data_IF_901223897775
#
_entry.id   IF_901223897775
#
_cell.length_a   1.000
_cell.length_b   1.000
_cell.length_c   1.000
_cell.angle_alpha   90.00
_cell.angle_beta   90.00
_cell.angle_gamma   90.00
#
_symmetry.space_group_name_H-M   'P 1'
#
loop_
_entity.id
_entity.type
_entity.pdbx_description
1 polymer ?
#
# COMPACT_ATOMS: atom_id res chain seq x y z
N UNK A 1 -12.82 -30.35 -6.95
CA UNK A 1 -13.87 -29.11 -7.46
C UNK A 1 -13.28 -28.44 -7.08
N UNK A 2 -12.92 -27.25 -7.97
CA UNK A 2 -11.88 -25.80 -8.35
C UNK A 2 -12.60 -24.59 -7.14
N UNK A 3 -11.75 -23.97 -7.09
CA UNK A 3 -12.04 -22.65 -5.85
C UNK A 3 -13.25 -22.21 -6.02
N UNK A 4 -13.81 -21.95 -7.76
CA UNK A 4 -14.73 -21.31 -7.91
C UNK A 4 -16.33 -22.05 -7.99
N UNK A 5 -15.93 -23.19 -7.30
CA UNK A 5 -17.15 -23.62 -6.58
C UNK A 5 -17.15 -24.02 -5.30
N UNK A 6 -16.21 -23.53 -4.36
CA UNK A 6 -15.99 -23.18 -3.23
C UNK A 6 -16.37 -22.00 -2.95
N UNK A 7 -16.01 -20.65 -3.64
CA UNK A 7 -16.48 -20.10 -3.41
C UNK A 7 -17.96 -19.25 -3.97
N UNK A 8 -18.29 -19.91 -5.15
CA UNK A 8 -19.92 -19.65 -4.87
C UNK A 8 -20.69 -20.88 -4.03
N UNK A 9 -20.15 -21.85 -3.44
CA UNK A 9 -21.27 -22.56 -2.07
C UNK A 9 -20.97 -21.20 -1.11
N UNK A 10 -20.22 -20.63 -1.36
CA UNK A 10 -19.45 -19.85 0.65
C UNK A 10 -20.97 -18.63 -0.21
N UNK A 11 -21.10 -18.04 -1.13
CA UNK A 11 -22.35 -17.01 -1.95
C UNK A 11 -23.64 -17.25 -1.49
N UNK A 12 -23.76 -18.81 -1.77
CA UNK A 12 -25.03 -19.53 -1.25
C UNK A 12 -25.30 -19.25 -0.47
N UNK A 13 -24.48 -19.93 0.52
CA UNK A 13 -24.56 -20.11 2.21
C UNK A 13 -24.98 -18.64 2.77
N UNK A 14 -24.16 -17.93 2.50
CA UNK A 14 -24.33 -16.40 2.67
C UNK A 14 -26.15 -15.81 2.58
N UNK A 15 -26.27 -16.20 1.16
CA UNK A 15 -27.49 -16.18 0.70
C UNK A 15 -28.82 -16.20 1.09
N UNK A 16 -28.59 -17.61 1.54
CA UNK A 16 -29.68 -18.55 2.12
C UNK A 16 -29.89 -18.21 3.55
N UNK A 17 -28.67 -17.46 4.66
CA UNK A 17 -28.92 -17.14 5.98
C UNK A 17 -28.95 -15.79 6.06
N UNK A 18 -28.74 -15.04 4.53
CA UNK A 18 -29.71 -13.54 4.84
C UNK A 18 -30.94 -13.63 4.75
N UNK A 19 -31.01 -14.97 3.84
CA UNK A 19 -32.81 -14.57 3.46
C UNK A 19 -33.85 -15.39 4.38
N UNK A 20 -32.85 -16.57 5.95
CA UNK A 20 -33.25 -17.13 6.89
C UNK A 20 -33.74 -16.48 7.98
N UNK A 21 -33.64 -14.73 7.66
CA UNK A 21 -33.94 -14.11 8.98
C UNK A 21 -34.89 -13.66 8.85
N UNK A 22 -35.84 -14.00 8.10
CA UNK A 22 -37.37 -13.55 7.54
C UNK A 22 -38.07 -14.78 8.19
N UNK A 23 -37.62 -15.75 8.97
CA UNK A 23 -37.98 -17.11 9.24
C UNK A 23 -37.75 -17.62 10.30
N UNK A 24 -38.28 -18.14 11.42
CA UNK A 24 -37.71 -18.37 12.96
C UNK A 24 -37.57 -19.62 13.27
N UNK A 25 -35.91 -20.06 13.06
CA UNK A 25 -35.16 -21.10 12.80
C UNK A 25 -35.19 -21.72 14.28
N UNK A 26 -35.82 -22.48 14.93
CA UNK A 26 -35.59 -23.02 16.14
C UNK A 26 -33.89 -24.23 16.51
N UNK A 27 -33.19 -24.07 15.21
CA UNK A 27 -32.12 -24.82 15.49
C UNK A 27 -30.64 -24.16 16.23
N UNK A 28 -30.39 -24.80 17.34
CA UNK A 28 -28.74 -24.53 17.65
C UNK A 28 -27.74 -25.11 17.06
N UNK A 29 -27.80 -25.32 15.37
CA UNK A 29 -26.61 -25.15 14.46
C UNK A 29 -26.12 -23.68 14.45
N UNK A 30 -24.69 -23.66 14.84
CA UNK A 30 -24.07 -22.66 14.11
C UNK A 30 -24.23 -21.63 13.10
N UNK A 31 -25.16 -20.43 13.01
CA UNK A 31 -24.93 -20.14 11.27
C UNK A 31 -23.71 -20.00 10.90
N UNK A 32 -23.60 -20.20 9.85
CA UNK A 32 -22.47 -19.93 9.02
C UNK A 32 -22.44 -18.49 9.06
N UNK A 33 -21.30 -18.28 9.71
CA UNK A 33 -20.50 -16.94 10.04
C UNK A 33 -19.82 -16.18 8.42
N UNK A 34 -20.20 -15.71 8.15
CA UNK A 34 -19.83 -14.66 6.51
C UNK A 34 -18.34 -15.58 6.56
N UNK A 35 -17.68 -15.61 5.44
CA UNK A 35 -16.40 -16.20 5.38
C UNK A 35 -15.69 -14.98 5.45
N UNK A 36 -16.11 -13.94 5.87
CA UNK A 36 -15.54 -12.52 5.94
C UNK A 36 -15.70 -12.16 7.33
N UNK A 37 -16.43 -12.50 8.14
CA UNK A 37 -16.83 -12.35 9.67
C UNK A 37 -15.65 -11.99 10.40
N UNK A 38 -15.21 -10.74 11.10
CA UNK A 38 -14.48 -10.31 11.73
C UNK A 38 -13.85 -11.19 12.98
N UNK A 39 -12.64 -11.30 12.78
CA UNK A 39 -11.76 -12.08 13.59
C UNK A 39 -11.07 -11.65 14.88
N UNK A 40 -11.05 -12.11 15.90
CA UNK A 40 -10.11 -11.47 17.01
C UNK A 40 -8.42 -11.37 16.52
N UNK A 41 -7.90 -10.52 16.48
CA UNK A 41 -6.08 -10.74 16.39
C UNK A 41 -5.83 -11.25 17.44
N UNK A 42 -4.36 -12.10 16.89
CA UNK A 42 -3.94 -12.56 17.82
C UNK A 42 -2.91 -12.17 18.61
N UNK A 43 -3.01 -10.73 18.72
CA UNK A 43 -2.78 -9.84 19.78
C UNK A 43 -3.26 -8.44 19.95
N UNK A 44 -3.16 -7.92 20.74
CA UNK A 44 -4.03 -6.50 21.47
C UNK A 44 -3.63 -5.44 20.44
N UNK A 45 -4.18 -4.94 19.86
CA UNK A 45 -4.43 -4.04 18.57
C UNK A 45 -3.48 -2.65 19.48
N UNK A 46 -2.29 -1.68 18.68
CA UNK A 46 -1.50 -0.81 19.51
C UNK A 46 -2.79 0.37 18.78
N UNK A 47 -3.24 0.34 17.48
CA UNK A 47 -4.11 1.07 16.46
C UNK A 47 -5.43 0.54 16.82
N UNK A 48 -6.10 2.01 16.50
CA UNK A 48 -7.20 1.12 16.22
C UNK A 48 -7.85 1.26 14.64
N UNK A 49 -7.84 2.15 13.94
CA UNK A 49 -7.63 2.35 12.27
C UNK A 49 -6.01 2.10 11.63
N UNK A 50 -6.21 2.13 10.35
CA UNK A 50 -5.01 2.60 9.70
C UNK A 50 -5.35 2.99 8.18
N UNK A 51 -5.29 4.09 8.04
CA UNK A 51 -5.62 4.96 7.03
C UNK A 51 -4.09 4.65 6.22
N UNK A 52 -4.47 4.06 4.93
CA UNK A 52 -3.36 3.61 3.88
C UNK A 52 -3.56 4.27 2.55
N UNK A 53 -2.36 5.42 2.21
CA UNK A 53 -2.77 6.47 1.12
C UNK A 53 -2.01 5.39 0.35
N UNK A 54 -1.96 4.59 -0.65
CA UNK A 54 -1.35 4.65 -1.93
C UNK A 54 -1.40 5.56 -3.14
N UNK A 55 -0.33 6.24 -3.56
CA UNK A 55 -0.17 7.71 -4.50
C UNK A 55 0.66 6.90 -5.74
N UNK A 56 -0.54 6.31 -7.00
CA UNK A 56 -0.11 5.48 -8.41
C UNK A 56 -0.11 6.95 -8.99
N UNK A 57 1.28 7.31 -9.52
CA UNK A 57 1.43 8.47 -10.05
C UNK A 57 1.96 9.42 -8.81
N UNK A 58 1.50 9.04 -7.98
CA UNK A 58 2.29 10.41 -6.51
C UNK A 58 3.35 11.19 -7.07
N UNK A 59 3.62 12.42 -5.90
CA UNK A 59 4.78 13.17 -6.14
C UNK A 59 6.14 11.97 -5.92
N UNK A 60 7.22 12.78 -6.42
CA UNK A 60 8.53 12.18 -6.71
C UNK A 60 8.97 11.43 -4.84
N UNK A 61 10.07 11.04 -4.21
CA UNK A 61 9.93 10.84 -3.26
C UNK A 61 11.61 11.96 -2.90
N UNK A 62 12.31 12.28 -4.10
CA UNK A 62 13.41 12.89 -3.86
C UNK A 62 13.17 14.09 -3.81
N UNK A 63 11.72 14.77 -4.68
CA UNK A 63 10.94 15.96 -4.68
C UNK A 63 10.42 16.49 -2.98
N UNK A 64 10.28 15.73 -2.18
CA UNK A 64 9.25 15.35 -1.03
C UNK A 64 10.30 15.01 0.48
N UNK A 65 10.70 14.28 0.78
CA UNK A 65 10.96 14.20 2.41
C UNK A 65 12.42 13.47 1.83
N UNK A 66 12.96 13.06 0.47
CA UNK A 66 14.92 12.26 0.38
C UNK A 66 14.64 12.77 -0.48
N UNK A 67 15.46 14.50 -0.62
CA UNK A 67 16.11 15.15 -1.35
C UNK A 67 17.75 14.46 -1.79
N UNK A 68 17.93 14.09 -3.43
CA UNK A 68 19.20 13.67 -3.39
C UNK A 68 19.70 14.79 -3.82
N UNK A 69 21.01 15.50 -2.73
CA UNK A 69 21.82 16.72 -3.43
C UNK A 69 22.29 16.59 -4.72
N UNK A 70 22.90 15.89 -5.02
CA UNK A 70 23.89 15.24 -6.53
C UNK A 70 22.96 15.21 -7.67
N UNK A 71 21.59 15.28 -7.25
CA UNK A 71 21.02 15.51 -9.15
C UNK A 71 20.90 16.75 -9.20
N UNK A 72 20.63 17.40 -7.85
CA UNK A 72 20.84 19.11 -7.98
C UNK A 72 22.29 19.66 -8.82
N UNK A 73 23.45 18.84 -8.53
CA UNK A 73 24.97 19.66 -9.10
C UNK A 73 25.08 18.94 -10.65
N UNK A 74 23.80 17.12 -10.64
CA UNK A 74 24.60 17.08 -12.06
C UNK A 74 23.21 17.44 -13.06
N UNK A 75 22.43 18.78 -12.29
CA UNK A 75 21.26 18.97 -13.56
C UNK A 75 21.31 19.42 -14.50
N UNK A 76 20.67 18.64 -15.82
CA UNK A 76 20.57 19.21 -16.96
C UNK A 76 22.09 18.78 -17.50
N UNK A 77 22.74 18.02 -17.20
CA UNK A 77 24.01 16.79 -17.67
C UNK A 77 23.52 15.56 -17.77
N UNK A 78 24.05 15.11 -18.78
CA UNK A 78 23.43 13.06 -19.03
C UNK A 78 23.88 12.73 -18.33
N UNK A 79 23.07 12.04 -18.13
CA UNK A 79 23.07 10.31 -17.22
C UNK A 79 24.52 10.00 -17.46
N UNK A 80 25.68 9.87 -16.38
CA UNK A 80 27.19 9.08 -16.54
C UNK A 80 27.09 8.07 -17.09
N UNK A 81 27.28 7.16 -18.12
CA UNK A 81 26.93 5.58 -18.53
C UNK A 81 26.49 4.86 -17.83
N UNK A 82 24.60 5.18 -18.26
CA UNK A 82 24.11 4.21 -17.16
C UNK A 82 23.76 3.06 -17.95
N UNK A 83 23.84 2.11 -17.30
CA UNK A 83 23.54 0.83 -17.52
C UNK A 83 21.89 0.54 -17.12
N UNK A 84 20.89 1.74 -16.64
CA UNK A 84 19.52 1.72 -16.44
C UNK A 84 18.89 1.19 -17.71
N UNK A 85 17.97 0.27 -17.84
CA UNK A 85 17.07 0.03 -18.57
C UNK A 85 16.09 0.13 -18.12
N UNK A 86 15.32 1.34 -18.59
CA UNK A 86 14.18 2.15 -18.78
C UNK A 86 13.41 2.06 -19.60
N UNK A 87 12.00 1.92 -19.91
CA UNK A 87 11.51 1.70 -21.15
C UNK A 87 11.77 2.79 -22.08
N UNK A 88 11.81 4.21 -21.59
CA UNK A 88 12.14 4.91 -22.62
C UNK A 88 13.46 5.87 -22.47
N UNK A 89 13.71 6.37 -23.69
CA UNK A 89 15.33 7.02 -23.56
C UNK A 89 15.55 8.11 -22.49
N UNK A 90 16.22 7.77 -20.99
CA UNK A 90 16.27 8.61 -20.19
C UNK A 90 17.32 10.04 -20.62
N UNK A 91 16.70 10.85 -20.17
CA UNK A 91 16.84 12.35 -20.69
C UNK A 91 18.39 12.90 -19.77
N UNK A 92 18.27 14.13 -19.69
CA UNK A 92 19.27 14.75 -18.90
C UNK A 92 18.88 14.89 -17.39
N UNK A 93 19.43 14.72 -16.28
CA UNK A 93 19.29 14.38 -14.82
C UNK A 93 18.42 15.95 -14.52
N UNK A 94 17.53 15.20 -13.94
CA UNK A 94 16.59 16.39 -13.15
C UNK A 94 17.01 16.62 -12.02
N UNK A 95 17.47 18.09 -11.54
CA UNK A 95 17.41 17.90 -10.24
C UNK A 95 16.09 18.98 -9.64
N UNK A 96 15.68 18.57 -8.12
CA UNK A 96 14.78 18.57 -7.45
C UNK A 96 14.16 20.29 -7.82
N UNK A 97 13.76 20.89 -8.05
CA UNK A 97 12.94 22.69 -8.56
C UNK A 97 12.73 22.92 -7.11
N UNK A 98 12.05 22.13 -6.01
CA UNK A 98 11.43 22.49 -4.92
C UNK A 98 12.88 22.87 -3.82
N UNK A 99 12.81 23.80 -2.91
CA UNK A 99 13.46 24.12 -2.02
C UNK A 99 13.34 23.41 -0.87
N UNK A 100 14.08 22.64 0.26
CA UNK A 100 14.29 22.15 1.28
C UNK A 100 14.79 22.98 2.48
N UNK A 101 13.86 22.67 3.35
CA UNK A 101 14.56 23.17 5.03
C UNK A 101 14.11 21.72 5.76
N UNK A 102 15.32 21.94 6.85
CA UNK A 102 15.39 21.21 7.77
C UNK A 102 14.00 21.31 8.91
N UNK A 103 13.36 20.44 9.65
CA UNK A 103 12.36 20.19 9.91
C UNK A 103 12.61 19.62 11.71
N UNK A 104 11.67 19.83 12.74
CA UNK A 104 12.00 19.55 14.10
C UNK A 104 13.23 18.83 14.40
N UNK A 105 13.39 18.33 15.95
CA UNK A 105 14.58 17.75 16.29
C UNK A 105 15.51 16.61 15.17
N UNK A 106 14.45 16.05 14.12
CA UNK A 106 14.80 15.16 13.33
C UNK A 106 15.99 15.28 12.59
N UNK A 107 15.75 17.09 12.39
CA UNK A 107 16.43 17.54 11.28
C UNK A 107 16.22 17.41 9.56
N UNK A 108 15.29 16.47 9.48
CA UNK A 108 14.84 15.91 8.27
C UNK A 108 14.61 17.07 7.33
N UNK A 109 15.17 16.86 6.62
CA UNK A 109 14.98 17.82 5.43
C UNK A 109 13.30 17.70 4.26
N UNK A 110 12.83 18.35 4.12
CA UNK A 110 11.64 18.70 3.65
C UNK A 110 11.14 19.47 2.72
N UNK A 111 10.44 19.08 1.59
CA UNK A 111 10.14 20.07 0.61
C UNK A 111 9.28 21.04 0.94
N UNK A 112 9.47 22.65 0.39
CA UNK A 112 8.46 23.28 0.56
C UNK A 112 7.09 23.19 0.28
N UNK A 113 6.68 21.91 -0.76
CA UNK A 113 5.28 21.71 -0.72
C UNK A 113 4.61 21.12 0.40
N UNK A 114 5.56 20.37 1.61
CA UNK A 114 4.80 19.91 2.72
C UNK A 114 5.19 20.90 3.63
N UNK A 115 5.12 21.84 3.53
CA UNK A 115 5.68 22.72 4.84
C UNK A 115 4.66 22.45 6.31
N UNK A 116 3.53 22.52 5.84
CA UNK A 116 2.53 22.16 6.98
C UNK A 116 2.65 20.83 7.46
N UNK A 117 3.36 19.74 6.56
CA UNK A 117 2.92 18.39 7.38
C UNK A 117 4.03 18.10 7.55
N UNK A 118 5.41 18.76 7.65
CA UNK A 118 6.67 19.25 8.14
C UNK A 118 6.60 19.15 9.56
N UNK A 119 5.53 20.09 9.79
CA UNK A 119 5.74 20.63 11.51
C UNK A 119 5.25 19.71 12.56
N UNK A 120 4.72 18.21 11.92
CA UNK A 120 5.16 16.72 12.66
C UNK A 120 5.76 16.35 12.53
N UNK A 121 6.94 16.20 11.36
CA UNK A 121 8.01 15.47 10.82
C UNK A 121 8.28 14.05 12.46
N UNK A 122 9.15 14.80 13.54
CA UNK A 122 9.28 13.96 14.49
C UNK A 122 8.26 12.70 14.90
N UNK A 123 7.23 13.25 14.68
CA UNK A 123 5.96 12.11 14.78
C UNK A 123 5.94 11.48 13.82
N UNK A 124 6.75 11.04 12.36
CA UNK A 124 6.89 10.24 11.33
C UNK A 124 7.53 8.94 11.14
N UNK A 125 7.46 8.17 10.40
CA UNK A 125 8.99 6.78 10.34
C UNK A 125 8.67 7.65 9.06
N UNK A 126 10.16 7.52 8.17
CA UNK A 126 10.47 7.37 6.99
C UNK A 126 11.11 5.83 6.37
N UNK A 127 10.60 5.25 5.91
CA UNK A 127 11.42 4.01 5.45
C UNK A 127 11.87 4.13 3.60
N UNK A 128 13.22 4.46 4.02
CA UNK A 128 14.13 4.93 2.83
C UNK A 128 14.91 3.69 2.25
N UNK A 129 14.78 2.62 3.13
CA UNK A 129 15.51 1.15 2.47
C UNK A 129 14.71 0.53 1.30
N UNK A 130 13.83 0.91 1.10
CA UNK A 130 12.83 0.24 -0.01
C UNK A 130 13.45 0.55 -1.44
N UNK A 131 13.48 -0.86 -2.14
CA UNK A 131 13.99 -0.82 -3.26
C UNK A 131 13.05 -1.60 -4.13
N UNK A 132 13.26 -1.29 -5.64
CA UNK A 132 13.07 -2.50 -6.95
C UNK A 132 14.18 -2.58 -7.81
N UNK A 133 14.06 -4.22 -8.27
CA UNK A 133 14.82 -3.90 -9.38
C UNK A 133 14.13 -3.76 -11.33
N UNK A 134 12.79 -3.22 -10.88
CA UNK A 134 12.28 -2.95 -12.55
C UNK A 134 12.09 -1.42 -12.27
N UNK A 135 12.24 -0.57 -13.21
CA UNK A 135 11.93 0.62 -13.26
C UNK A 135 10.42 0.59 -14.29
N UNK A 136 9.47 -0.18 -14.14
CA UNK A 136 7.85 0.28 -14.47
C UNK A 136 7.21 -0.02 -13.13
N UNK A 137 6.26 0.56 -13.19
CA UNK A 137 4.59 0.60 -12.70
C UNK A 137 4.24 -0.63 -12.52
N UNK A 138 3.76 -1.24 -13.35
CA UNK A 138 2.91 -2.57 -13.25
C UNK A 138 3.87 -3.37 -12.71
N UNK A 139 5.16 -3.89 -12.38
CA UNK A 139 5.55 -4.82 -11.76
C UNK A 139 6.22 -4.11 -9.99
N UNK A 140 6.16 -3.13 -9.93
CA UNK A 140 6.42 -2.01 -9.05
C UNK A 140 5.04 -2.03 -7.83
N UNK A 141 4.00 -1.90 -8.77
CA UNK A 141 2.56 -2.33 -7.95
C UNK A 141 2.48 -3.88 -7.32
N UNK A 142 3.18 -4.40 -8.01
CA UNK A 142 2.99 -6.13 -7.90
C UNK A 142 3.68 -6.47 -6.46
N UNK A 143 4.65 -5.53 -6.83
CA UNK A 143 6.01 -5.33 -5.66
C UNK A 143 5.35 -5.18 -4.38
N UNK A 144 5.01 -3.99 -4.36
CA UNK A 144 4.35 -3.16 -3.32
C UNK A 144 3.08 -4.04 -2.24
N UNK A 145 2.58 -4.60 -3.18
CA UNK A 145 1.02 -5.03 -2.82
C UNK A 145 1.19 -6.71 -2.63
N UNK A 146 2.21 -7.24 -2.89
CA UNK A 146 2.30 -8.84 -3.13
C UNK A 146 3.79 -9.03 -3.05
N UNK A 147 4.71 -8.41 -2.38
CA UNK A 147 5.63 -8.89 -2.18
C UNK A 147 7.09 -9.64 -3.21
N UNK A 148 6.14 -9.20 -4.64
CA UNK A 148 6.63 -10.21 -6.12
C UNK A 148 6.05 -9.30 -7.39
N UNK A 149 6.89 -9.46 -8.19
CA UNK A 149 6.84 -8.88 -9.35
C UNK A 149 6.59 -9.41 -10.83
N UNK A 150 6.36 -10.95 -10.51
CA UNK A 150 6.47 -11.99 -11.71
C UNK A 150 5.55 -12.59 -11.81
N UNK A 151 4.87 -13.33 -10.56
CA UNK A 151 3.47 -14.13 -10.49
C UNK A 151 2.24 -13.17 -9.14
N UNK A 152 1.34 -13.70 -9.47
CA UNK A 152 0.65 -12.99 -8.98
C UNK A 152 0.25 -13.62 -7.32
N UNK A 153 0.71 -12.80 -6.23
CA UNK A 153 0.35 -13.20 -5.14
C UNK A 153 -0.77 -13.12 -4.27
N UNK A 154 -1.15 -13.52 -3.04
CA UNK A 154 -2.08 -12.97 -2.19
C UNK A 154 -1.32 -11.73 -1.56
N UNK A 155 -2.18 -10.19 -2.22
CA UNK A 155 -1.63 -8.77 -1.97
C UNK A 155 -1.75 -8.84 -0.21
N UNK A 156 -1.02 -7.75 0.49
CA UNK A 156 -1.32 -7.25 1.56
C UNK A 156 -3.17 -7.03 2.35
N UNK A 157 -3.86 -6.79 1.09
CA UNK A 157 -4.87 -6.32 1.54
C UNK A 157 -5.88 -8.13 1.72
N UNK A 158 -5.42 -8.69 0.98
CA UNK A 158 -5.84 -9.94 0.93
C UNK A 158 -5.84 -10.66 1.99
N UNK A 159 -4.03 -11.14 2.20
CA UNK A 159 -3.71 -12.02 3.62
C UNK A 159 -4.63 -10.86 4.90
N UNK A 160 -4.89 -9.62 5.58
CA UNK A 160 -5.51 -8.96 6.22
C UNK A 160 -6.66 -9.16 5.99
N UNK A 161 -7.66 -9.41 5.28
CA UNK A 161 -8.69 -9.76 4.89
C UNK A 161 -9.12 -11.19 5.40
N UNK A 162 -8.26 -12.28 5.06
CA UNK A 162 -8.28 -13.64 5.16
C UNK A 162 -7.89 -13.47 6.81
N UNK A 163 -7.00 -12.97 7.32
CA UNK A 163 -6.68 -13.29 8.78
C UNK A 163 -7.51 -12.67 9.82
N UNK A 164 -7.91 -11.30 9.51
CA UNK A 164 -8.90 -10.45 10.14
C UNK A 164 -10.35 -10.31 10.10
N UNK A 165 -10.61 -11.00 8.68
CA UNK A 165 -12.11 -10.82 8.29
C UNK A 165 -12.25 -9.25 7.49
N UNK A 166 -13.95 -8.73 7.58
CA UNK A 166 -14.31 -7.51 7.40
C UNK A 166 -15.01 -7.11 7.80
N UNK A 167 -15.09 -5.70 8.79
CA UNK A 167 -16.25 -5.09 9.29
C UNK A 167 -17.08 -4.45 7.58
N UNK A 168 -17.07 -4.36 6.56
CA UNK A 168 -17.83 -3.75 5.38
C UNK A 168 -17.78 -5.00 5.11
N UNK A 169 -19.29 -5.84 4.57
CA UNK A 169 -19.88 -7.19 3.99
C UNK A 169 -20.20 -6.63 2.98
N UNK A 170 -20.38 -5.87 2.36
CA UNK A 170 -20.82 -5.13 0.84
C UNK A 170 -20.61 -4.68 -0.14
N UNK A 171 -19.59 -3.83 0.43
CA UNK A 171 -18.52 -2.70 -0.59
C UNK A 171 -19.19 -1.66 -0.08
#
# INVERSE_FOLDING_TARGET
MGLGALGLGALLGEADARAATSSTSLSNEPRPTSALAVKPPHFAPRAKQVVHLFMNGGPSHVDTFDPKPLLNTLHGQPMPESHLRTERKTGAIMGSPFHFSRYGESGIPVSELFARTAEHVDSMAFVRSMQSEVPNHEPSLMLMNCGHTRLPRPSMGAWITYGLGSENQNL
#
